data_IF_661651307469
#
_entry.id   IF_661651307469
#
_cell.length_a   1.000
_cell.length_b   1.000
_cell.length_c   1.000
_cell.angle_alpha   90.00
_cell.angle_beta   90.00
_cell.angle_gamma   90.00
#
_symmetry.space_group_name_H-M   'P 1'
#
loop_
_entity.id
_entity.type
_entity.pdbx_description
1 polymer ?
#
# COMPACT_ATOMS: atom_id res chain seq x y z
N UNK A 1 -22.51 9.83 -2.88
CA UNK A 1 -22.00 8.88 -3.00
C UNK A 1 -21.90 7.74 -1.71
N UNK A 2 -22.57 7.90 -0.60
CA UNK A 2 -22.94 7.56 0.66
C UNK A 2 -23.83 6.24 -0.14
N UNK A 3 -24.81 6.42 -0.55
CA UNK A 3 -25.99 5.57 -1.47
C UNK A 3 -24.88 4.42 -2.14
N UNK A 4 -24.04 5.03 -2.59
CA UNK A 4 -23.40 4.13 -3.60
C UNK A 4 -22.50 3.12 -2.61
N UNK A 5 -22.12 3.48 -1.37
CA UNK A 5 -21.29 2.70 -0.30
C UNK A 5 -22.22 1.48 0.49
N UNK A 6 -23.15 2.20 0.41
CA UNK A 6 -24.27 1.46 1.17
C UNK A 6 -24.79 -0.11 0.25
N UNK A 7 -24.77 0.10 -1.34
CA UNK A 7 -24.92 -0.91 -2.20
C UNK A 7 -23.91 -1.86 -1.88
N UNK A 8 -22.35 -1.32 -1.92
CA UNK A 8 -21.58 -2.15 -1.92
C UNK A 8 -21.41 -3.21 -0.31
N UNK A 9 -21.98 -1.98 0.65
CA UNK A 9 -21.59 -3.06 1.65
C UNK A 9 -23.06 -4.50 1.85
N UNK A 10 -23.89 -4.11 0.99
CA UNK A 10 -24.86 -4.87 1.00
C UNK A 10 -24.58 -6.14 0.40
N UNK A 11 -24.01 -6.16 -1.07
CA UNK A 11 -23.58 -7.05 -1.74
C UNK A 11 -22.53 -7.79 -1.02
N UNK A 12 -21.08 -6.93 -0.50
CA UNK A 12 -20.29 -7.48 0.19
C UNK A 12 -21.21 -8.55 1.20
N UNK A 13 -21.92 -8.39 2.14
CA UNK A 13 -22.12 -9.00 3.24
C UNK A 13 -23.56 -10.34 2.98
N UNK A 14 -23.75 -10.03 1.42
CA UNK A 14 -24.41 -11.09 0.69
C UNK A 14 -23.48 -12.15 0.28
N UNK A 15 -22.00 -11.97 0.76
CA UNK A 15 -20.98 -13.39 0.48
C UNK A 15 -19.82 -13.13 -0.83
N UNK A 16 -20.78 -11.96 -1.61
CA UNK A 16 -19.82 -11.44 -2.63
C UNK A 16 -18.11 -10.73 -2.53
N UNK A 17 -17.15 -10.69 -2.95
CA UNK A 17 -16.12 -10.19 -2.74
C UNK A 17 -16.06 -8.78 -3.68
N UNK A 18 -15.81 -8.02 -3.36
CA UNK A 18 -15.32 -6.23 -4.10
C UNK A 18 -14.00 -5.81 -4.42
N UNK A 19 -13.66 -5.37 -5.45
CA UNK A 19 -12.71 -4.90 -5.19
C UNK A 19 -12.81 -3.60 -5.71
N UNK A 20 -12.61 -2.48 -5.31
CA UNK A 20 -12.34 -1.00 -4.91
C UNK A 20 -11.05 -0.60 -5.74
N UNK A 21 -10.82 0.32 -6.79
CA UNK A 21 -9.20 1.14 -6.51
C UNK A 21 -9.89 2.33 -6.97
N UNK A 22 -9.22 3.05 -5.46
CA UNK A 22 -9.22 4.80 -5.56
C UNK A 22 -8.00 5.00 -5.01
N UNK A 23 -8.04 6.10 -5.54
CA UNK A 23 -6.58 7.13 -5.30
C UNK A 23 -7.21 7.95 -3.94
N UNK A 24 -8.22 7.67 -3.91
CA UNK A 24 -8.76 8.95 -2.60
C UNK A 24 -8.47 7.68 -1.30
N UNK A 25 -7.61 8.44 -0.23
CA UNK A 25 -7.85 7.75 1.21
C UNK A 25 -8.80 7.46 1.67
N UNK A 26 -9.75 8.65 1.74
CA UNK A 26 -10.74 8.24 2.73
C UNK A 26 -11.87 7.24 1.58
N UNK A 27 -11.67 7.18 0.81
CA UNK A 27 -12.89 5.93 -0.12
C UNK A 27 -12.24 4.47 0.07
N UNK A 28 -11.07 4.61 -0.14
CA UNK A 28 -10.07 3.21 0.53
C UNK A 28 -10.10 2.71 1.90
N UNK A 29 -10.09 3.90 3.12
CA UNK A 29 -10.67 3.62 4.20
C UNK A 29 -12.08 3.09 4.28
N UNK A 30 -12.88 2.88 3.85
CA UNK A 30 -14.29 2.23 3.92
C UNK A 30 -14.36 0.73 3.52
N UNK A 31 -13.14 0.62 2.73
CA UNK A 31 -12.46 -1.02 3.07
C UNK A 31 -12.37 -1.68 3.91
N UNK A 32 -12.56 -3.04 3.70
CA UNK A 32 -12.37 -3.66 5.03
C UNK A 32 -10.59 -3.92 5.33
N UNK A 33 -10.35 -4.14 3.84
CA UNK A 33 -8.90 -4.15 3.80
C UNK A 33 -8.51 -3.45 2.56
N UNK A 34 -6.87 -2.93 2.73
CA UNK A 34 -6.39 -2.50 1.55
C UNK A 34 -4.95 -3.33 1.13
N UNK A 35 -4.84 -2.85 -0.13
CA UNK A 35 -4.00 -3.12 -0.99
C UNK A 35 -2.70 -1.95 -1.70
N UNK A 36 -2.01 -1.27 -0.81
CA UNK A 36 -1.11 -0.32 -1.94
C UNK A 36 -0.80 -0.89 -2.68
N UNK A 37 -0.17 0.08 -4.08
CA UNK A 37 0.49 0.17 -5.24
C UNK A 37 1.19 0.83 -5.71
N UNK A 38 2.45 0.49 -6.03
CA UNK A 38 3.60 1.63 -6.60
C UNK A 38 4.55 0.89 -7.74
N UNK A 39 4.12 1.47 -9.12
CA UNK A 39 5.09 0.60 -9.83
C UNK A 39 5.02 -0.40 -10.39
N UNK A 40 3.67 -0.92 -10.03
CA UNK A 40 3.26 -2.29 -10.42
C UNK A 40 3.16 -3.60 -9.35
N UNK A 41 3.84 -3.35 -8.39
CA UNK A 41 4.58 -3.87 -7.20
C UNK A 41 3.23 -3.48 -6.00
N UNK A 42 2.65 -4.72 -5.18
CA UNK A 42 1.60 -3.78 -3.80
C UNK A 42 2.99 -3.52 -3.27
N UNK A 43 3.07 -2.77 -1.93
CA UNK A 43 3.79 -2.13 -1.13
C UNK A 43 3.59 -2.18 0.71
N UNK A 44 2.44 -2.44 0.52
CA UNK A 44 1.49 -3.28 1.44
C UNK A 44 0.25 -4.09 1.42
N UNK A 45 -0.09 -4.40 2.29
CA UNK A 45 -1.35 -5.40 2.87
C UNK A 45 -1.71 -5.32 3.80
N UNK A 46 -2.54 -4.56 4.17
CA UNK A 46 -2.99 -4.01 5.87
C UNK A 46 -4.40 -3.50 6.13
N UNK A 47 -4.94 -3.24 7.20
CA UNK A 47 -6.55 -2.85 7.37
C UNK A 47 -6.28 -1.39 7.67
N UNK A 48 -7.57 -0.68 7.30
CA UNK A 48 -7.17 1.06 7.58
C UNK A 48 -6.84 1.51 9.32
N UNK A 49 -7.09 0.75 9.87
CA UNK A 49 -6.08 0.75 11.36
C UNK A 49 -4.91 0.18 11.60
N UNK A 50 -4.40 -0.60 10.29
CA UNK A 50 -3.00 -1.35 10.64
C UNK A 50 -2.60 0.03 9.47
N UNK A 51 -2.69 0.32 8.58
CA UNK A 51 -1.92 1.15 7.97
C UNK A 51 -1.56 2.34 8.72
N UNK A 52 -2.28 3.21 10.04
CA UNK A 52 -2.12 4.30 10.33
C UNK A 52 -0.80 3.38 12.18
N UNK A 53 -1.38 2.28 12.28
CA UNK A 53 -0.72 1.85 13.56
C UNK A 53 1.11 1.50 12.74
N UNK A 54 0.97 1.20 11.70
CA UNK A 54 2.47 0.80 11.31
C UNK A 54 3.13 1.93 11.22
N UNK A 55 2.46 3.12 10.46
CA UNK A 55 3.28 4.14 9.83
C UNK A 55 3.39 5.06 11.34
N UNK A 56 2.73 5.30 12.33
CA UNK A 56 2.53 5.76 13.44
C UNK A 56 1.97 7.14 13.18
N UNK A 57 1.10 7.49 12.12
CA UNK A 57 0.13 8.17 11.67
C UNK A 57 -0.78 8.41 11.98
N UNK A 58 -1.51 9.65 12.19
CA UNK A 58 -3.10 9.89 12.26
C UNK A 58 -3.93 9.74 10.96
N UNK A 59 -3.19 10.83 9.82
CA UNK A 59 -3.61 11.00 9.07
C UNK A 59 -3.06 9.96 7.30
N UNK A 60 -4.25 9.80 6.97
CA UNK A 60 -4.29 8.18 5.99
C UNK A 60 -3.71 9.04 4.80
N UNK A 61 -3.30 9.76 4.33
CA UNK A 61 -2.47 10.22 3.59
C UNK A 61 -0.81 10.36 3.95
N UNK A 62 -0.83 11.09 4.96
CA UNK A 62 0.76 10.91 5.32
C UNK A 62 1.25 9.41 5.79
N UNK A 63 0.46 8.69 6.42
CA UNK A 63 0.73 6.88 6.50
C UNK A 63 1.02 6.49 4.82
N UNK A 64 0.06 7.10 4.13
CA UNK A 64 0.69 6.17 2.80
C UNK A 64 1.86 7.05 2.49
N UNK A 65 2.40 8.12 2.23
CA UNK A 65 3.37 8.63 1.77
C UNK A 65 4.41 8.15 2.80
N UNK A 66 4.63 7.79 4.23
CA UNK A 66 5.70 7.01 4.71
C UNK A 66 5.80 5.62 4.09
N UNK A 67 4.74 4.92 3.65
CA UNK A 67 5.12 3.51 3.18
C UNK A 67 5.59 4.03 1.97
N UNK A 68 5.52 4.81 0.76
CA UNK A 68 5.93 5.29 -0.48
C UNK A 68 7.45 5.43 -0.19
N UNK A 69 8.00 6.37 1.10
CA UNK A 69 9.22 6.38 1.36
C UNK A 69 9.92 5.55 1.90
N UNK A 70 9.14 4.50 2.84
CA UNK A 70 10.11 2.92 3.26
C UNK A 70 10.05 2.63 1.87
N UNK A 71 9.61 1.83 1.17
CA UNK A 71 9.65 0.83 -0.22
C UNK A 71 10.83 2.07 -0.82
N UNK A 72 10.98 3.21 -1.21
CA UNK A 72 12.03 3.83 -2.19
C UNK A 72 13.41 3.47 -1.47
N UNK A 73 13.36 3.37 0.52
CA UNK A 73 14.40 3.04 0.95
C UNK A 73 15.35 1.98 0.75
N UNK A 74 14.12 0.67 1.15
CA UNK A 74 14.07 -0.56 1.25
C UNK A 74 15.04 -1.02 -1.24
N UNK A 75 14.52 -0.70 -1.52
CA UNK A 75 14.68 -0.44 -2.92
C UNK A 75 16.35 -0.02 -3.37
N UNK A 76 16.40 1.02 -2.66
CA UNK A 76 17.73 1.92 -3.07
C UNK A 76 18.92 0.72 -2.25
N UNK A 77 18.84 0.32 -1.40
CA UNK A 77 19.93 -0.61 -0.35
C UNK A 77 19.34 -1.85 -0.95
N UNK A 78 18.94 -2.73 -1.24
CA UNK A 78 18.73 -3.47 -2.21
C UNK A 78 19.74 -3.67 -3.80
N UNK A 79 19.59 -2.54 -4.20
CA UNK A 79 20.47 -2.44 -4.86
C UNK A 79 21.94 -1.93 -4.81
N UNK A 80 21.94 -1.32 -3.80
CA UNK A 80 23.66 -0.92 -3.18
C UNK A 80 24.40 -2.43 -2.71
N UNK A 81 23.35 -3.19 -2.08
CA UNK A 81 24.57 -4.71 -1.92
C UNK A 81 24.45 -5.17 -2.76
N UNK A 82 23.84 -5.03 -4.01
CA UNK A 82 23.83 -6.29 -4.71
C UNK A 82 25.19 -5.50 -5.87
N UNK A 83 25.38 -4.37 -5.87
CA UNK A 83 26.55 -3.45 -6.53
C UNK A 83 27.82 -3.47 -5.76
N UNK A 84 27.21 -4.17 -4.67
CA UNK A 84 28.76 -4.13 -3.32
C UNK A 84 29.13 -5.37 -3.51
N UNK A 85 28.07 -6.37 -3.53
CA UNK A 85 28.55 -8.22 -3.88
C UNK A 85 29.18 -8.85 -5.19
N UNK A 86 28.67 -7.52 -6.26
CA UNK A 86 29.03 -7.77 -7.43
C UNK A 86 30.00 -7.02 -8.24
N UNK A 87 30.39 -5.85 -7.45
CA UNK A 87 31.22 -5.18 -7.81
C UNK A 87 32.80 -5.11 -8.03
N UNK A 88 33.31 -6.46 -7.92
CA UNK A 88 34.26 -6.76 -8.17
C UNK A 88 34.95 -7.64 -9.12
N UNK A 89 34.30 -7.94 -9.93
CA UNK A 89 34.65 -8.80 -11.61
C UNK A 89 34.24 -8.10 -12.57
N UNK A 90 34.10 -6.30 -12.69
CA UNK A 90 34.10 -5.79 -13.93
C UNK A 90 35.96 -5.09 -14.35
N UNK A 91 36.55 -5.95 -13.97
CA UNK A 91 37.85 -5.25 -14.97
C UNK A 91 38.35 -6.93 -15.59
N UNK A 92 37.94 -6.63 -17.04
CA UNK A 92 38.20 -7.19 -17.95
C UNK A 92 37.97 -6.56 -19.21
#
# INVERSE_FOLDING_TARGET
REELWGVFRGVADAGATLIVSSHVMDEALRCDRLLLMRAGRIIAHTTPNGLLTDTGQTDPDAAFLTLVQRDAEDHQQTRREYRERHGGEASV
#
